data_IF_349889875058
#
_entry.id   IF_349889875058
#
_cell.length_a   1.000
_cell.length_b   1.000
_cell.length_c   1.000
_cell.angle_alpha   90.00
_cell.angle_beta   90.00
_cell.angle_gamma   90.00
#
_symmetry.space_group_name_H-M   'P 1'
#
loop_
_entity.id
_entity.type
_entity.pdbx_description
1 polymer ?
#
# COMPACT_ATOMS: atom_id res chain seq x y z
N UNK A 1 -0.06 -28.68 15.64
CA UNK A 1 -0.10 -27.01 16.44
C UNK A 1 -0.72 -26.65 15.13
N UNK A 2 -2.31 -26.07 15.36
CA UNK A 2 -2.91 -25.49 14.31
C UNK A 2 -2.88 -24.20 13.78
N UNK A 3 -3.29 -24.18 12.15
CA UNK A 3 -2.68 -22.54 11.89
C UNK A 3 -4.24 -21.73 12.38
N UNK A 4 -3.35 -20.56 13.59
CA UNK A 4 -4.53 -19.68 13.69
C UNK A 4 -4.95 -18.59 12.79
N UNK A 5 -6.16 -17.94 12.49
CA UNK A 5 -5.83 -16.59 11.67
C UNK A 5 -4.42 -16.31 11.65
N UNK A 6 -4.23 -15.83 12.80
CA UNK A 6 -3.09 -14.84 13.02
C UNK A 6 -1.74 -15.70 12.61
N UNK A 7 -1.58 -16.77 12.33
CA UNK A 7 -0.52 -17.16 12.03
C UNK A 7 -0.46 -17.65 10.27
N UNK A 8 -1.81 -18.05 10.22
CA UNK A 8 -1.96 -17.88 8.72
C UNK A 8 -1.55 -16.03 7.93
N UNK A 9 -1.89 -15.15 8.49
CA UNK A 9 -1.49 -13.84 8.06
C UNK A 9 -0.59 -13.15 8.17
N UNK A 10 0.45 -13.89 9.33
CA UNK A 10 1.55 -13.40 9.36
C UNK A 10 2.49 -14.63 8.00
N UNK A 11 1.94 -15.68 8.09
CA UNK A 11 2.78 -16.50 7.08
C UNK A 11 2.60 -16.04 5.42
N UNK A 12 1.55 -15.27 5.38
CA UNK A 12 1.16 -14.79 3.89
C UNK A 12 1.96 -13.72 3.77
N UNK A 13 2.23 -12.65 4.96
CA UNK A 13 2.78 -11.78 4.95
C UNK A 13 4.29 -11.80 4.68
N UNK A 14 4.84 -12.91 5.25
CA UNK A 14 5.97 -13.23 5.39
C UNK A 14 6.05 -13.55 3.63
N UNK A 15 5.65 -14.58 3.19
CA UNK A 15 5.84 -15.08 1.93
C UNK A 15 5.94 -13.83 0.88
N UNK A 16 5.05 -12.69 1.13
CA UNK A 16 5.12 -11.44 0.32
C UNK A 16 6.57 -10.81 0.68
N UNK A 17 6.82 -10.76 1.94
CA UNK A 17 8.04 -9.76 2.28
C UNK A 17 9.14 -10.60 1.96
N UNK A 18 9.40 -12.11 1.98
CA UNK A 18 10.49 -12.87 1.55
C UNK A 18 11.19 -12.63 -0.03
N UNK A 19 10.06 -12.54 -0.84
CA UNK A 19 9.82 -11.68 -2.52
C UNK A 19 10.52 -10.37 -3.13
N UNK A 20 11.34 -9.87 -1.93
CA UNK A 20 11.68 -8.84 -2.47
C UNK A 20 13.17 -8.90 -2.57
N UNK A 21 13.77 -8.46 -3.84
CA UNK A 21 14.33 -8.34 -4.53
C UNK A 21 15.10 -7.23 -5.50
N UNK A 22 16.38 -7.58 -6.34
CA UNK A 22 16.69 -6.37 -7.70
C UNK A 22 15.78 -6.27 -8.26
N UNK A 23 14.67 -6.82 -8.70
CA UNK A 23 13.43 -6.73 -9.59
C UNK A 23 12.33 -6.74 -8.42
N UNK A 24 12.11 -6.38 -7.64
CA UNK A 24 10.66 -6.08 -6.80
C UNK A 24 9.72 -5.15 -7.20
N UNK A 25 8.62 -5.80 -7.97
CA UNK A 25 7.60 -4.69 -8.49
C UNK A 25 7.54 -3.04 -7.87
N UNK A 26 7.14 -2.63 -8.84
CA UNK A 26 6.44 -1.09 -8.11
C UNK A 26 4.86 -1.22 -8.22
N UNK A 27 4.51 -0.77 -7.20
CA UNK A 27 3.01 -0.34 -7.75
C UNK A 27 2.81 0.35 -9.02
N UNK A 28 3.37 1.31 -9.51
CA UNK A 28 2.94 2.02 -10.44
C UNK A 28 2.76 1.03 -11.61
N UNK A 29 3.49 -0.08 -11.90
CA UNK A 29 3.29 -1.11 -13.00
C UNK A 29 2.92 -2.64 -12.88
N UNK A 30 2.96 -2.79 -11.40
CA UNK A 30 2.28 -3.92 -10.96
C UNK A 30 0.69 -4.02 -11.86
N UNK A 31 0.29 -5.68 -12.41
CA UNK A 31 -1.25 -5.90 -13.09
C UNK A 31 -1.80 -6.32 -11.72
N UNK A 32 -3.07 -5.14 -11.39
CA UNK A 32 -3.50 -5.34 -10.73
C UNK A 32 -4.86 -6.21 -10.70
N UNK A 33 -5.15 -6.94 -11.45
CA UNK A 33 -5.62 -7.94 -12.03
C UNK A 33 -4.44 -9.59 -12.06
N UNK A 34 -3.66 -9.49 -12.03
CA UNK A 34 -2.64 -10.79 -12.16
C UNK A 34 -2.91 -11.82 -11.09
N UNK A 35 -3.46 -13.13 -11.12
CA UNK A 35 -3.57 -14.12 -10.16
C UNK A 35 -2.26 -14.57 -9.52
N UNK A 36 -1.28 -14.53 -10.59
CA UNK A 36 -0.02 -15.22 -10.27
C UNK A 36 1.12 -14.48 -9.68
N UNK A 37 1.21 -12.98 -9.51
CA UNK A 37 2.20 -12.44 -9.15
C UNK A 37 2.09 -11.75 -7.64
N UNK A 38 3.16 -11.00 -7.19
CA UNK A 38 3.28 -10.88 -5.97
C UNK A 38 2.50 -10.16 -5.47
N UNK A 39 0.87 -9.41 -6.72
CA UNK A 39 0.24 -8.70 -6.13
C UNK A 39 -0.99 -9.68 -5.36
N UNK A 40 -1.15 -10.94 -6.12
CA UNK A 40 -1.81 -11.64 -5.42
C UNK A 40 -1.83 -12.04 -3.85
N UNK A 41 -0.29 -11.77 -3.66
CA UNK A 41 0.39 -12.39 -2.44
C UNK A 41 -0.51 -11.16 -1.48
N UNK A 42 -0.43 -9.88 -1.50
CA UNK A 42 -0.95 -8.73 -1.20
C UNK A 42 -2.49 -9.20 -1.20
N UNK A 43 -3.21 -9.26 -1.94
CA UNK A 43 -4.22 -9.46 -1.89
C UNK A 43 -5.15 -10.85 -0.93
N UNK A 44 -3.68 -11.47 -1.01
CA UNK A 44 -4.15 -12.73 0.11
C UNK A 44 -4.32 -12.37 1.89
N UNK A 45 -2.91 -11.33 1.45
CA UNK A 45 -2.90 -11.16 3.00
C UNK A 45 -3.83 -10.23 3.95
N UNK A 46 -4.61 -9.32 3.07
CA UNK A 46 -6.05 -8.39 3.07
C UNK A 46 -6.98 -9.22 3.64
N UNK A 47 -6.92 -10.23 2.19
CA UNK A 47 -8.24 -10.97 2.56
C UNK A 47 -8.02 -12.40 3.76
N UNK A 48 -6.95 -13.12 4.07
CA UNK A 48 -6.50 -13.57 5.71
C UNK A 48 -6.77 -12.32 6.74
N UNK A 49 -6.46 -11.80 6.81
CA UNK A 49 -6.32 -10.23 7.65
C UNK A 49 -8.08 -9.69 8.24
N UNK A 50 -9.01 -10.30 7.00
CA UNK A 50 -10.65 -10.04 7.49
C UNK A 50 -11.35 -11.04 8.24
N UNK A 51 -10.22 -11.99 8.78
CA UNK A 51 -10.46 -13.40 9.42
C UNK A 51 -9.84 -13.26 10.48
N UNK A 52 -8.91 -12.27 10.80
CA UNK A 52 -8.45 -12.20 12.12
C UNK A 52 -8.71 -11.17 13.15
N UNK A 53 -9.56 -11.70 13.85
CA UNK A 53 -10.11 -10.55 14.72
C UNK A 53 -9.05 -9.25 15.56
N UNK A 54 -9.22 -8.25 15.23
CA UNK A 54 -8.61 -6.79 15.92
C UNK A 54 -7.25 -6.58 14.95
N UNK A 55 -7.21 -7.55 13.95
CA UNK A 55 -6.28 -6.97 12.67
C UNK A 55 -6.51 -6.72 11.54
N UNK A 56 -7.43 -5.58 11.46
CA UNK A 56 -7.90 -4.65 10.52
C UNK A 56 -6.57 -5.06 9.30
N UNK A 57 -7.64 -4.87 7.74
CA UNK A 57 -6.60 -4.74 6.78
C UNK A 57 -5.96 -3.28 6.44
N UNK A 58 -6.77 -2.34 6.93
CA UNK A 58 -6.14 -0.79 7.17
C UNK A 58 -4.80 -0.89 8.29
N UNK A 59 -4.61 -1.56 9.16
CA UNK A 59 -3.00 -2.06 10.15
C UNK A 59 -2.74 -2.72 8.94
N UNK A 60 -2.57 -4.08 8.50
CA UNK A 60 -1.81 -4.46 7.36
C UNK A 60 -1.41 -3.93 6.64
N UNK A 61 -1.97 -2.98 5.83
CA UNK A 61 -1.37 -2.50 5.04
C UNK A 61 -0.45 -0.86 4.99
N UNK A 62 -0.81 -0.50 6.02
CA UNK A 62 0.33 0.42 7.47
C UNK A 62 1.77 -0.30 7.69
N UNK A 63 1.82 -1.48 8.31
CA UNK A 63 2.96 -2.55 8.42
C UNK A 63 3.65 -2.60 6.93
N UNK A 64 3.01 -2.95 6.07
CA UNK A 64 3.42 -4.16 4.86
C UNK A 64 4.17 -2.97 3.71
N UNK A 65 3.04 -1.56 3.94
CA UNK A 65 3.72 -0.23 2.86
C UNK A 65 4.93 0.00 4.09
N UNK A 66 5.35 0.13 5.22
CA UNK A 66 6.71 0.46 6.01
C UNK A 66 7.51 -0.51 5.18
N UNK A 67 7.32 -1.40 4.99
CA UNK A 67 8.34 -2.28 4.42
C UNK A 67 8.82 -2.33 3.38
N UNK A 68 7.70 -2.21 2.28
CA UNK A 68 7.73 -2.06 0.89
C UNK A 68 6.96 -1.03 0.08
N UNK A 69 7.60 0.52 0.60
CA UNK A 69 6.66 1.23 0.25
C UNK A 69 6.57 2.05 -1.14
N UNK A 70 7.24 1.00 -2.04
CA UNK A 70 7.51 1.31 -3.29
C UNK A 70 6.13 0.45 -4.37
N UNK A 71 5.97 -0.91 -3.56
CA UNK A 71 4.81 -1.82 -3.91
C UNK A 71 3.71 -1.64 -3.29
N UNK A 72 3.15 -1.36 -2.02
CA UNK A 72 2.27 -1.52 -1.11
C UNK A 72 1.57 -0.37 -0.63
N UNK A 73 0.43 -0.16 -1.36
CA UNK A 73 -0.41 1.40 -1.13
C UNK A 73 -1.33 1.34 0.10
N UNK A 74 -1.17 2.27 0.93
CA UNK A 74 -1.95 2.25 1.99
C UNK A 74 -3.36 1.99 1.86
N UNK A 75 -3.98 1.93 2.08
CA UNK A 75 -5.46 1.55 2.38
C UNK A 75 -6.33 1.60 4.17
N UNK A 76 -6.52 3.13 3.99
CA UNK A 76 -7.48 3.14 5.47
C UNK A 76 -8.28 3.96 4.65
N UNK A 77 -9.81 4.48 5.99
CA UNK A 77 -10.78 5.00 5.37
C UNK A 77 -10.31 6.74 4.80
N UNK A 78 -9.51 7.51 5.15
CA UNK A 78 -9.07 8.86 4.66
C UNK A 78 -8.67 8.73 3.76
N UNK A 79 -7.66 7.86 2.63
CA UNK A 79 -7.39 7.60 1.78
C UNK A 79 -8.51 7.09 0.46
N UNK A 80 -9.61 6.45 0.87
CA UNK A 80 -11.02 6.06 0.56
C UNK A 80 -11.66 6.93 0.09
N UNK A 81 -11.63 8.15 1.28
CA UNK A 81 -12.39 9.19 0.92
C UNK A 81 -12.35 10.05 0.15
N UNK A 82 -10.84 10.13 0.05
CA UNK A 82 -10.04 11.08 -0.54
C UNK A 82 -10.59 11.07 -2.29
N UNK A 83 -10.49 9.39 -2.84
CA UNK A 83 -11.04 9.19 -3.84
C UNK A 83 -12.60 8.65 -4.34
N UNK A 84 -13.22 9.01 -3.34
CA UNK A 84 -14.54 9.17 -3.28
C UNK A 84 -15.22 7.57 -3.59
N UNK A 85 -14.57 6.86 -2.34
CA UNK A 85 -14.91 5.30 -2.42
C UNK A 85 -14.73 5.06 -1.07
N UNK A 86 -15.38 3.83 -0.70
CA UNK A 86 -15.35 3.40 0.61
C UNK A 86 -14.16 2.40 1.03
N UNK A 87 -13.97 2.41 2.26
CA UNK A 87 -13.13 1.10 2.91
C UNK A 87 -13.48 0.41 3.02
N UNK A 88 -14.26 -0.14 2.61
CA UNK A 88 -14.69 -1.40 2.57
C UNK A 88 -14.76 -2.16 0.96
N UNK A 89 -14.47 -1.46 0.47
CA UNK A 89 -13.73 -1.84 -1.23
C UNK A 89 -12.86 -2.22 -1.47
N UNK A 90 -11.01 -2.66 -0.97
CA UNK A 90 -9.89 -1.87 -1.48
C UNK A 90 -10.09 -2.07 -2.73
N UNK A 91 -10.09 -2.71 -3.37
CA UNK A 91 -10.19 -3.28 -4.48
C UNK A 91 -10.55 -2.09 -5.84
N UNK A 92 -11.62 -1.67 -5.29
CA UNK A 92 -11.72 -0.16 -6.68
C UNK A 92 -11.06 0.84 -6.20
N UNK A 93 -9.95 0.77 -4.88
CA UNK A 93 -9.03 2.18 -4.88
C UNK A 93 -7.66 2.15 -5.41
N UNK A 94 -7.41 0.79 -5.59
CA UNK A 94 -5.92 0.91 -5.95
C UNK A 94 -5.86 1.12 -7.58
N UNK A 95 -6.69 0.83 -8.43
CA UNK A 95 -6.61 1.22 -9.76
C UNK A 95 -6.58 3.06 -10.07
N UNK A 96 -7.79 3.51 -9.01
CA UNK A 96 -7.39 4.87 -8.99
C UNK A 96 -6.01 5.60 -8.41
N UNK A 97 -5.90 4.62 -7.44
CA UNK A 97 -4.55 5.69 -7.02
C UNK A 97 -2.99 4.99 -7.92
N UNK A 98 -3.39 4.11 -8.38
CA UNK A 98 -2.36 3.72 -9.22
C UNK A 98 -2.09 4.87 -10.42
N UNK A 99 -3.56 5.13 -10.83
CA UNK A 99 -3.62 6.20 -11.99
C UNK A 99 -2.73 7.31 -11.73
N UNK A 100 -3.50 8.04 -10.56
CA UNK A 100 -3.07 9.06 -9.63
C UNK A 100 -1.44 9.39 -9.82
N UNK A 101 -0.56 8.13 -8.99
CA UNK A 101 0.37 8.07 -8.68
C UNK A 101 1.11 8.01 -10.45
N UNK A 102 0.63 7.08 -11.42
CA UNK A 102 1.63 7.26 -13.13
C UNK A 102 1.37 8.60 -13.52
N UNK A 103 -0.28 9.45 -12.77
CA UNK A 103 0.03 10.71 -13.62
C UNK A 103 1.08 11.65 -13.03
N UNK A 104 1.38 11.89 -11.94
CA UNK A 104 1.98 12.92 -11.22
C UNK A 104 3.63 12.01 -11.01
N UNK A 105 3.92 11.16 -11.44
CA UNK A 105 5.07 9.98 -10.97
C UNK A 105 6.47 11.07 -11.21
N UNK A 106 6.54 11.95 -11.61
CA UNK A 106 8.08 12.58 -11.76
C UNK A 106 8.06 13.51 -11.36
N UNK A 107 6.99 14.35 -10.92
CA UNK A 107 6.39 15.54 -9.72
C UNK A 107 6.50 14.66 -8.38
N UNK A 108 6.15 13.95 -7.96
CA UNK A 108 6.33 13.22 -6.90
C UNK A 108 7.80 12.20 -6.46
N UNK A 109 7.96 11.87 -7.77
CA UNK A 109 9.77 11.63 -7.35
C UNK A 109 10.46 13.01 -6.72
N UNK A 110 10.46 14.31 -7.85
CA UNK A 110 10.93 15.10 -7.88
C UNK A 110 10.88 15.99 -6.45
N UNK A 111 9.48 15.75 -5.62
CA UNK A 111 9.10 16.45 -4.82
C UNK A 111 9.82 15.39 -3.92
N UNK A 112 10.01 14.22 -3.49
CA UNK A 112 10.52 13.51 -2.73
C UNK A 112 11.82 12.94 -2.24
N UNK A 113 12.51 13.56 -3.44
CA UNK A 113 13.76 13.21 -3.62
C UNK A 113 14.84 13.96 -2.68
N UNK A 114 14.26 15.12 -2.36
CA UNK A 114 14.54 16.02 -1.39
C UNK A 114 14.51 15.60 -0.07
N UNK A 115 13.73 14.78 0.55
CA UNK A 115 13.67 13.77 1.90
C UNK A 115 14.42 12.23 1.63
N UNK A 116 14.81 12.27 2.97
CA UNK A 116 15.93 11.23 3.49
C UNK A 116 14.71 10.56 4.18
N UNK A 117 14.66 9.16 4.23
CA UNK A 117 14.31 7.95 5.32
C UNK A 117 15.20 8.49 6.64
N UNK A 118 14.95 7.39 7.54
CA UNK A 118 16.17 7.19 8.63
C UNK A 118 17.32 6.36 8.15
N UNK A 119 16.81 5.50 7.06
CA UNK A 119 18.02 4.68 6.60
C UNK A 119 18.82 5.22 5.21
N UNK A 120 18.41 6.66 5.07
CA UNK A 120 19.02 7.41 4.12
C UNK A 120 18.55 7.30 2.50
N UNK A 121 17.71 6.64 2.11
CA UNK A 121 17.15 6.44 0.88
C UNK A 121 15.93 7.71 0.62
N UNK A 122 15.96 7.81 -0.80
CA UNK A 122 14.94 9.19 -0.88
C UNK A 122 13.48 7.97 -0.57
N UNK A 123 12.44 9.37 -0.75
CA UNK A 123 11.42 8.83 0.25
C UNK A 123 10.95 8.28 -1.56
N UNK A 124 10.11 7.25 -1.05
CA UNK A 124 9.32 6.65 -2.58
C UNK A 124 8.33 7.48 -3.09
N UNK A 125 8.00 7.39 -4.17
CA UNK A 125 7.07 8.41 -4.73
C UNK A 125 5.59 8.02 -4.55
N UNK A 126 4.99 6.75 -4.46
CA UNK A 126 3.98 6.10 -3.82
C UNK A 126 4.12 6.61 -2.16
N UNK A 127 5.14 6.67 -1.31
CA UNK A 127 4.95 7.22 0.15
C UNK A 127 4.35 8.65 -0.12
N UNK A 128 5.59 8.98 -1.11
CA UNK A 128 5.11 10.86 -0.58
C UNK A 128 3.65 11.19 -1.69
N UNK A 129 2.95 10.65 -2.34
CA UNK A 129 1.40 10.49 -2.61
C UNK A 129 0.75 9.70 -1.41
N UNK A 130 1.05 9.04 -0.87
CA UNK A 130 -0.12 8.53 0.25
C UNK A 130 0.50 9.92 1.56
N UNK A 131 1.62 10.23 1.48
CA UNK A 131 1.45 11.70 2.71
C UNK A 131 0.67 12.79 1.96
N UNK A 132 0.81 13.27 1.45
CA UNK A 132 0.16 14.26 0.56
C UNK A 132 -1.13 13.81 0.67
N UNK A 133 -2.05 12.76 0.14
CA UNK A 133 -3.27 12.41 0.08
C UNK A 133 -3.81 12.35 1.82
N UNK A 134 -3.15 12.15 2.68
CA UNK A 134 -3.59 11.85 4.24
C UNK A 134 -3.83 13.19 4.57
N UNK A 135 -2.27 14.20 4.35
CA UNK A 135 -2.81 15.25 4.64
C UNK A 135 -3.59 16.28 4.51
N UNK A 136 -4.11 16.21 3.06
CA UNK A 136 -5.18 17.08 2.40
C UNK A 136 -6.61 16.36 3.22
N UNK A 137 -6.37 15.45 3.69
CA UNK A 137 -7.80 14.80 4.31
C UNK A 137 -7.88 15.28 5.55
N UNK A 138 -6.83 15.16 6.04
CA UNK A 138 -6.87 15.55 7.60
C UNK A 138 -6.35 17.32 8.31
N UNK A 139 -6.08 17.93 7.08
CA UNK A 139 -5.98 19.41 7.57
C UNK A 139 -6.78 20.00 7.18
N UNK A 140 -7.85 20.03 5.31
CA UNK A 140 -8.77 20.15 5.30
C UNK A 140 -7.73 21.90 4.31
N UNK A 141 -7.13 21.44 3.62
CA UNK A 141 -6.34 22.28 2.68
C UNK A 141 -7.64 22.72 2.27
N UNK A 142 -7.95 23.97 2.42
CA UNK A 142 -9.39 24.69 1.91
C UNK A 142 -8.71 25.05 0.20
N UNK A 143 -9.06 24.13 -0.68
CA UNK A 143 -9.30 24.87 -1.78
C UNK A 143 -9.91 26.34 -2.13
#
# INVERSE_FOLDING_TARGET
MGDTPYTAVRRAAQDLLDRTGVASPSFRTVDLDDESGEWMLLRRVLRLSDQAAGLAASKVTKMLHRKRPEFVPIFDSKVAAFYGTTARTPWNLWPALQADLNQHHDELTRLASSVRTADDRPLAALRALDIIVWEHVVTSCAS
#
